data_IF_389569669841
#
_entry.id   IF_389569669841
#
_cell.length_a   1.000
_cell.length_b   1.000
_cell.length_c   1.000
_cell.angle_alpha   90.00
_cell.angle_beta   90.00
_cell.angle_gamma   90.00
#
_symmetry.space_group_name_H-M   'P 1'
#
loop_
_entity.id
_entity.type
_entity.pdbx_description
1 polymer ?
#
# COMPACT_ATOMS: atom_id res chain seq x y z
N UNK A 1 -8.28 6.62 16.96
CA UNK A 1 -7.82 5.59 15.86
C UNK A 1 -8.47 4.69 16.04
N UNK A 2 -8.86 3.58 15.16
CA UNK A 2 -8.95 2.30 15.54
C UNK A 2 -8.38 1.50 14.29
N UNK A 3 -7.79 0.49 15.03
CA UNK A 3 -7.15 -0.47 13.82
C UNK A 3 -7.56 -0.33 12.65
N UNK A 4 -9.48 -0.37 12.26
CA UNK A 4 -9.73 -0.77 11.06
C UNK A 4 -9.71 0.64 10.36
N UNK A 5 -9.62 2.10 11.08
CA UNK A 5 -9.36 3.16 10.32
C UNK A 5 -7.52 3.59 9.80
N UNK A 6 -6.73 2.86 10.66
CA UNK A 6 -5.53 2.71 9.93
C UNK A 6 -5.40 2.03 8.82
N UNK A 7 -5.98 0.44 8.85
CA UNK A 7 -5.96 -0.17 7.55
C UNK A 7 -6.59 0.30 6.73
N UNK A 8 -7.39 0.86 7.18
CA UNK A 8 -8.19 1.50 5.50
C UNK A 8 -7.11 2.80 4.67
N UNK A 9 -6.91 3.48 5.70
CA UNK A 9 -5.65 4.79 5.11
C UNK A 9 -4.41 3.97 4.70
N UNK A 10 -3.99 3.12 4.70
CA UNK A 10 -3.01 2.72 4.21
C UNK A 10 -3.33 1.84 3.18
N UNK A 11 -4.32 0.73 2.92
CA UNK A 11 -5.01 0.48 2.11
C UNK A 11 -5.39 1.57 0.79
N UNK A 12 -5.67 2.74 1.07
CA UNK A 12 -5.99 3.86 0.40
C UNK A 12 -5.14 4.29 -0.27
N UNK A 13 -3.72 4.18 0.59
CA UNK A 13 -2.40 5.15 0.16
C UNK A 13 -1.90 4.13 -0.80
N UNK A 14 -1.97 2.89 -0.73
CA UNK A 14 -1.28 1.82 -1.33
C UNK A 14 -2.04 2.42 -2.81
N UNK A 15 -3.57 2.09 -3.04
CA UNK A 15 -4.45 2.25 -4.27
C UNK A 15 -3.78 3.42 -5.01
N UNK A 16 -3.52 4.45 -3.89
CA UNK A 16 -3.55 6.02 -4.89
C UNK A 16 -1.83 5.27 -5.53
N UNK A 17 -0.72 4.93 -4.60
CA UNK A 17 0.24 4.63 -5.04
C UNK A 17 -0.13 3.93 -6.53
N UNK A 18 -0.10 3.05 -6.15
CA UNK A 18 -0.33 2.06 -7.61
C UNK A 18 -1.12 2.60 -8.86
N UNK A 19 -2.32 3.66 -8.34
CA UNK A 19 -3.01 4.21 -9.89
C UNK A 19 -1.88 5.17 -10.23
N UNK A 20 -1.41 6.20 -9.60
CA UNK A 20 0.10 7.64 -9.86
C UNK A 20 0.73 6.43 -10.80
N UNK A 21 1.42 5.60 -9.66
CA UNK A 21 2.80 4.67 -10.49
C UNK A 21 2.21 4.09 -11.64
N UNK A 22 1.14 4.04 -12.00
CA UNK A 22 0.41 3.30 -13.14
C UNK A 22 0.23 4.59 -14.20
N UNK A 23 -0.18 5.68 -13.94
CA UNK A 23 -0.84 6.84 -14.77
C UNK A 23 0.95 7.34 -15.13
N UNK A 24 1.79 7.12 -14.27
CA UNK A 24 3.47 7.45 -14.65
C UNK A 24 4.43 6.70 -15.09
N UNK A 25 3.63 5.54 -15.31
CA UNK A 25 4.34 4.62 -15.90
C UNK A 25 5.77 4.80 -17.09
N UNK A 26 5.09 5.13 -18.00
CA UNK A 26 6.32 5.92 -19.09
C UNK A 26 7.59 7.05 -18.52
N UNK A 27 7.10 7.36 -17.65
CA UNK A 27 8.25 8.18 -16.59
C UNK A 27 9.38 6.79 -16.18
N UNK A 28 9.96 6.73 -16.12
CA UNK A 28 10.65 5.80 -15.60
C UNK A 28 10.82 5.80 -14.09
N UNK A 29 9.81 6.64 -13.06
CA UNK A 29 9.68 6.26 -11.53
C UNK A 29 8.40 5.71 -11.21
N UNK A 30 7.69 5.41 -12.47
CA UNK A 30 6.34 4.70 -12.43
C UNK A 30 5.99 3.46 -11.58
N UNK A 31 7.26 2.45 -12.57
CA UNK A 31 7.51 1.05 -11.75
C UNK A 31 7.81 1.16 -10.47
N UNK A 32 9.03 1.94 -9.97
CA UNK A 32 9.07 2.13 -8.53
C UNK A 32 7.71 2.40 -7.98
N UNK A 33 7.10 3.81 -7.79
CA UNK A 33 5.79 3.77 -7.48
C UNK A 33 4.58 3.02 -7.21
N UNK A 34 4.84 1.69 -8.25
CA UNK A 34 3.99 0.89 -7.91
C UNK A 34 4.59 -0.21 -7.07
N UNK A 35 5.71 -0.48 -7.32
CA UNK A 35 6.91 -1.44 -6.46
C UNK A 35 6.23 -1.44 -4.93
N UNK A 36 6.32 0.56 -4.87
CA UNK A 36 6.42 1.26 -3.28
C UNK A 36 4.63 1.25 -2.76
N UNK A 37 3.47 0.97 -3.83
CA UNK A 37 1.97 0.70 -3.57
C UNK A 37 1.53 -0.72 -3.02
N UNK A 38 2.79 -1.68 -3.93
CA UNK A 38 2.62 -3.43 -3.42
C UNK A 38 3.19 -3.28 -2.15
N UNK A 39 3.90 -3.33 -1.76
CA UNK A 39 4.60 -2.82 -0.06
C UNK A 39 3.81 -2.59 0.73
N UNK A 40 3.52 -1.24 0.45
CA UNK A 40 2.45 -1.11 1.04
C UNK A 40 0.78 -1.81 1.54
N UNK A 41 0.70 -2.50 0.51
CA UNK A 41 -0.12 -3.20 0.58
C UNK A 41 0.51 -4.43 1.41
N UNK A 42 1.66 -4.82 1.16
CA UNK A 42 1.91 -6.30 1.90
C UNK A 42 2.36 -5.80 3.51
N UNK A 43 2.11 -4.40 3.92
CA UNK A 43 2.37 -4.03 5.13
C UNK A 43 0.99 -4.56 5.73
N UNK A 44 -0.03 -4.13 5.10
CA UNK A 44 -1.22 -4.40 5.66
C UNK A 44 -2.08 -6.10 5.98
N UNK A 45 -1.03 -6.37 5.32
CA UNK A 45 -1.22 -8.19 5.43
C UNK A 45 -0.12 -8.48 6.58
N UNK A 46 0.77 -7.98 6.69
CA UNK A 46 1.96 -8.08 7.74
C UNK A 46 1.50 -7.83 9.42
N UNK A 47 0.43 -6.45 9.55
CA UNK A 47 -0.02 -6.17 10.38
C UNK A 47 -1.19 -7.00 11.11
N UNK A 48 -2.15 -7.11 9.82
CA UNK A 48 -3.00 -8.01 10.62
C UNK A 48 -2.38 -9.47 10.98
N UNK A 49 -1.40 -9.80 10.13
CA UNK A 49 -1.01 -11.50 10.98
C UNK A 49 -0.17 -10.82 12.19
N UNK A 50 -0.05 -9.95 12.22
CA UNK A 50 0.91 -9.40 13.62
C UNK A 50 -0.44 -9.62 15.10
N UNK A 51 -1.26 -8.95 14.93
CA UNK A 51 -2.72 -9.00 15.19
C UNK A 51 -2.82 -9.91 15.55
N UNK A 52 -2.74 -11.30 14.54
CA UNK A 52 -3.63 -12.42 14.65
C UNK A 52 -2.66 -13.49 15.32
N UNK A 53 -1.76 -13.05 16.03
CA UNK A 53 -0.46 -14.65 15.69
C UNK A 53 0.72 -14.13 17.09
N UNK A 54 0.31 -12.95 17.07
CA UNK A 54 1.09 -11.83 18.25
C UNK A 54 0.23 -11.18 19.59
#
# INVERSE_FOLDING_TARGET
MTSLEIMLLVIAAGFLLLGVGFANRAKGWGVALIALGWACMLSTVAYKMYLTFG
#
